data_IF_988858921274
#
_entry.id   IF_988858921274
#
_cell.length_a   1.000
_cell.length_b   1.000
_cell.length_c   1.000
_cell.angle_alpha   90.00
_cell.angle_beta   90.00
_cell.angle_gamma   90.00
#
_symmetry.space_group_name_H-M   'P 1'
#
loop_
_entity.id
_entity.type
_entity.pdbx_description
1 polymer ?
#
# COMPACT_ATOMS: atom_id res chain seq x y z
N UNK A 1 -20.45 1.24 12.24
CA UNK A 1 -20.56 0.22 12.58
C UNK A 1 -19.37 -0.17 12.87
N UNK A 2 -19.08 -1.02 14.17
CA UNK A 2 -17.28 -1.37 14.51
C UNK A 2 -17.83 -2.64 14.98
N UNK A 3 -16.92 -3.61 14.76
CA UNK A 3 -16.71 -5.13 15.27
C UNK A 3 -16.06 -4.91 16.66
N UNK A 4 -16.65 -6.21 17.49
CA UNK A 4 -16.36 -6.53 18.91
C UNK A 4 -15.47 -7.52 18.68
N UNK A 5 -14.16 -7.76 19.56
CA UNK A 5 -13.43 -9.02 19.60
C UNK A 5 -13.83 -9.49 20.80
N UNK A 6 -13.14 -10.82 21.20
CA UNK A 6 -13.71 -12.06 21.99
C UNK A 6 -13.96 -11.57 23.08
N UNK A 7 -13.67 -9.89 23.60
CA UNK A 7 -13.72 -9.82 25.05
C UNK A 7 -14.37 -8.41 25.11
N UNK A 8 -15.04 -8.24 24.24
CA UNK A 8 -15.98 -6.76 24.29
C UNK A 8 -15.91 -5.85 23.18
N UNK A 9 -14.35 -6.29 23.23
CA UNK A 9 -13.79 -4.27 22.84
C UNK A 9 -13.73 -4.01 21.10
N UNK A 10 -13.96 -2.72 21.00
CA UNK A 10 -14.07 -2.41 19.60
C UNK A 10 -13.34 -2.70 18.54
N UNK A 11 -11.98 -3.61 18.85
CA UNK A 11 -11.00 -3.67 18.42
C UNK A 11 -11.01 -5.23 17.33
N UNK A 12 -11.53 -5.07 16.47
CA UNK A 12 -12.06 -5.97 15.37
C UNK A 12 -13.18 -5.47 13.97
N UNK A 13 -12.77 -5.96 13.04
CA UNK A 13 -13.73 -5.53 11.86
C UNK A 13 -15.60 -6.16 12.02
N UNK A 14 -16.44 -5.23 11.48
CA UNK A 14 -17.72 -5.87 11.99
C UNK A 14 -18.10 -7.20 11.06
N UNK A 15 -18.00 -7.73 11.35
CA UNK A 15 -18.35 -9.43 11.08
C UNK A 15 -19.82 -9.78 11.17
N UNK A 16 -20.33 -10.95 9.97
CA UNK A 16 -21.18 -11.17 9.40
C UNK A 16 -21.23 -12.97 10.36
N UNK A 17 -22.42 -13.41 10.37
CA UNK A 17 -22.72 -14.54 11.68
C UNK A 17 -21.49 -15.89 10.98
N UNK A 18 -20.71 -15.98 9.76
CA UNK A 18 -20.11 -16.66 8.90
C UNK A 18 -18.50 -16.25 9.48
N UNK A 19 -18.64 -15.21 10.25
CA UNK A 19 -16.88 -14.53 10.57
C UNK A 19 -16.65 -13.75 9.38
N UNK A 20 -17.26 -13.24 8.14
CA UNK A 20 -16.61 -12.72 7.69
C UNK A 20 -16.61 -11.29 7.69
N UNK A 21 -15.50 -10.58 7.88
CA UNK A 21 -15.50 -8.99 7.71
C UNK A 21 -16.52 -8.47 6.59
N UNK A 22 -17.39 -7.55 7.13
CA UNK A 22 -18.10 -5.87 6.50
C UNK A 22 -17.81 -5.43 5.87
N UNK A 23 -16.57 -5.32 4.94
CA UNK A 23 -15.40 -4.44 4.36
C UNK A 23 -15.77 -3.82 2.85
N UNK A 24 -15.55 -2.89 2.20
CA UNK A 24 -15.60 -2.70 1.24
C UNK A 24 -15.35 -3.67 -0.18
N UNK A 25 -13.54 -4.15 0.30
CA UNK A 25 -13.37 -5.70 -0.26
C UNK A 25 -12.78 -6.53 0.64
N UNK A 26 -13.59 -7.90 0.57
CA UNK A 26 -13.07 -8.80 1.19
C UNK A 26 -11.48 -8.83 1.18
N UNK A 27 -10.85 -8.76 0.46
CA UNK A 27 -9.65 -9.21 0.92
C UNK A 27 -8.58 -8.00 1.39
N UNK A 28 -9.00 -6.89 2.13
CA UNK A 28 -8.88 -6.56 3.54
C UNK A 28 -8.53 -6.89 4.91
N UNK A 29 -9.24 -8.25 4.60
CA UNK A 29 -9.23 -8.98 5.67
C UNK A 29 -8.07 -10.14 5.48
N UNK A 30 -7.44 -10.69 4.70
CA UNK A 30 -6.27 -11.59 4.32
C UNK A 30 -5.64 -11.75 5.06
N UNK A 31 -4.80 -10.55 6.18
CA UNK A 31 -4.08 -10.80 6.87
C UNK A 31 -3.68 -9.18 8.05
N UNK A 32 -3.91 -9.94 9.48
CA UNK A 32 -4.06 -8.88 10.44
C UNK A 32 -3.74 -7.66 10.66
N UNK A 33 -2.53 -7.28 9.79
CA UNK A 33 -1.95 -5.67 9.82
C UNK A 33 -3.17 -5.16 8.79
N UNK A 34 -3.64 -5.72 7.53
CA UNK A 34 -4.26 -4.59 6.74
C UNK A 34 -5.78 -4.80 7.29
N UNK A 35 -5.98 -5.97 8.25
CA UNK A 35 -7.80 -5.74 8.63
C UNK A 35 -7.90 -4.78 9.69
N UNK A 36 -6.77 -4.93 10.47
CA UNK A 36 -6.74 -3.10 11.85
C UNK A 36 -6.40 -2.39 11.48
N UNK A 37 -5.77 -2.14 9.94
CA UNK A 37 -5.45 -1.19 9.18
C UNK A 37 -7.00 -0.55 8.99
N UNK A 38 -7.66 -1.87 8.29
CA UNK A 38 -9.09 -0.79 7.89
C UNK A 38 -10.22 -0.86 9.10
N UNK A 39 -9.73 -1.51 10.32
CA UNK A 39 -10.51 -0.86 11.85
C UNK A 39 -10.15 0.24 11.74
N UNK A 40 -8.61 1.00 11.50
CA UNK A 40 -8.46 2.51 11.80
C UNK A 40 -9.15 3.24 10.95
N UNK A 41 -9.56 2.95 9.90
CA UNK A 41 -10.42 4.31 8.78
C UNK A 41 -11.71 3.75 8.76
N UNK A 42 -12.16 2.89 9.53
CA UNK A 42 -13.78 2.44 10.40
C UNK A 42 -13.62 4.13 11.61
N UNK A 43 -12.78 3.88 12.34
CA UNK A 43 -12.73 4.62 13.55
C UNK A 43 -12.14 5.97 12.99
N UNK A 44 -11.53 6.31 12.36
CA UNK A 44 -11.18 7.61 11.76
C UNK A 44 -12.67 8.29 10.80
N UNK A 45 -13.80 7.59 10.10
CA UNK A 45 -14.91 7.84 9.39
C UNK A 45 -15.61 8.20 10.68
N UNK A 46 -15.52 7.41 11.49
CA UNK A 46 -16.67 7.60 12.73
C UNK A 46 -16.66 8.85 13.36
N UNK A 47 -14.83 9.15 13.92
CA UNK A 47 -14.78 10.49 14.24
C UNK A 47 -14.94 11.55 13.70
N UNK A 48 -14.58 11.72 11.61
CA UNK A 48 -15.28 12.86 10.94
C UNK A 48 -16.71 12.37 11.05
N UNK A 49 -17.75 12.07 11.14
CA UNK A 49 -19.07 12.16 11.54
C UNK A 49 -19.58 12.76 12.25
N UNK A 50 -18.72 12.02 13.69
CA UNK A 50 -19.00 12.79 15.00
C UNK A 50 -18.73 14.76 15.07
N UNK A 51 -17.70 14.89 14.21
CA UNK A 51 -17.05 15.80 14.09
C UNK A 51 -17.92 17.18 13.39
N UNK A 52 -18.23 16.30 11.97
CA UNK A 52 -19.52 16.88 11.38
C UNK A 52 -20.72 17.55 11.71
N UNK A 53 -21.17 16.24 13.16
CA UNK A 53 -22.53 16.53 13.80
C UNK A 53 -22.26 17.40 14.60
N UNK A 54 -20.99 17.86 15.45
CA UNK A 54 -20.61 18.77 16.76
C UNK A 54 -20.52 20.61 15.74
N UNK A 55 -20.72 20.00 14.29
CA UNK A 55 -20.16 21.48 13.72
C UNK A 55 -21.83 21.99 13.07
N UNK A 56 -22.84 20.95 13.27
CA UNK A 56 -23.70 21.19 13.07
C UNK A 56 -24.50 20.66 11.41
N UNK A 57 -23.49 20.14 10.73
CA UNK A 57 -23.44 19.05 9.44
C UNK A 57 -25.15 18.44 9.40
N UNK A 58 -26.15 19.11 8.79
CA UNK A 58 -27.27 18.25 8.51
C UNK A 58 -27.42 16.97 8.28
N UNK A 59 -28.21 16.13 9.33
CA UNK A 59 -27.89 14.61 8.88
C UNK A 59 -28.08 13.86 7.88
N UNK A 60 -29.20 14.43 7.16
CA UNK A 60 -28.64 13.79 6.09
C UNK A 60 -27.58 14.16 5.18
N UNK A 61 -26.69 14.52 5.45
CA UNK A 61 -25.76 15.04 4.31
C UNK A 61 -24.32 14.83 5.26
N UNK A 62 -24.35 14.03 6.58
CA UNK A 62 -23.03 13.52 7.24
C UNK A 62 -22.71 12.65 6.72
N UNK A 63 -23.18 11.74 6.07
CA UNK A 63 -22.51 10.92 5.47
C UNK A 63 -21.28 10.99 4.69
N UNK A 64 -21.86 11.90 3.86
CA UNK A 64 -21.40 11.86 2.35
C UNK A 64 -20.28 13.04 2.65
N UNK A 65 -20.47 14.14 3.38
CA UNK A 65 -19.69 15.01 3.27
C UNK A 65 -18.52 14.41 4.18
N UNK A 66 -18.84 13.06 5.41
CA UNK A 66 -17.80 12.60 6.07
C UNK A 66 -16.75 11.25 5.18
N UNK A 67 -17.70 10.68 3.96
CA UNK A 67 -17.43 10.36 2.67
C UNK A 67 -16.29 10.75 1.89
N UNK A 68 -16.45 12.28 1.45
CA UNK A 68 -15.79 13.17 1.21
C UNK A 68 -14.22 13.53 1.78
N UNK A 69 -14.45 13.45 3.04
CA UNK A 69 -12.94 14.43 3.63
C UNK A 69 -12.36 13.12 3.93
N UNK A 70 -12.82 12.16 4.31
CA UNK A 70 -11.99 10.77 4.50
C UNK A 70 -11.15 10.36 2.92
N UNK A 71 -12.25 10.44 2.01
CA UNK A 71 -11.62 10.59 0.72
C UNK A 71 -10.22 11.33 0.46
N UNK A 72 -10.52 12.53 0.83
CA UNK A 72 -9.86 13.25 0.71
C UNK A 72 -8.17 13.93 1.17
N UNK A 73 -8.56 13.19 2.30
CA UNK A 73 -7.59 12.90 3.63
C UNK A 73 -6.70 11.67 3.27
N UNK A 74 -7.40 10.85 2.70
CA UNK A 74 -6.80 9.43 2.31
C UNK A 74 -5.59 9.82 0.99
N UNK A 75 -6.18 10.26 -0.36
CA UNK A 75 -6.05 10.51 -1.38
C UNK A 75 -4.26 11.52 -0.90
N UNK A 76 -4.43 12.47 -0.07
CA UNK A 76 -3.48 13.57 0.13
C UNK A 76 -2.29 12.63 0.77
N UNK A 77 -2.77 11.56 1.67
CA UNK A 77 -1.82 10.78 2.45
C UNK A 77 -1.03 10.00 1.01
N UNK A 78 -1.51 9.09 -0.03
CA UNK A 78 -0.95 8.96 -0.78
C UNK A 78 -0.08 9.46 -1.50
N UNK A 79 -0.48 10.64 -1.95
CA UNK A 79 0.05 11.44 -3.25
C UNK A 79 0.99 12.48 -1.96
N UNK A 80 0.82 12.57 -0.96
CA UNK A 80 2.22 13.84 0.04
C UNK A 80 2.45 12.85 0.62
N UNK A 81 2.48 12.00 1.21
CA UNK A 81 3.68 11.16 2.46
C UNK A 81 3.99 9.62 1.52
N UNK A 82 3.26 9.13 0.78
CA UNK A 82 3.36 7.58 0.23
C UNK A 82 4.25 7.60 -1.01
N UNK A 83 3.71 8.62 -2.17
CA UNK A 83 4.38 8.53 -3.09
C UNK A 83 5.47 9.22 -2.43
N UNK A 84 5.94 10.72 -2.20
CA UNK A 84 7.40 10.46 -1.92
C UNK A 84 7.88 9.64 -0.88
N UNK A 85 7.34 8.92 -0.14
CA UNK A 85 8.56 7.83 0.17
C UNK A 85 8.94 6.51 -0.88
N UNK A 86 8.33 6.58 -1.65
CA UNK A 86 8.06 5.19 -1.85
C UNK A 86 8.94 5.75 -3.60
N UNK A 87 8.89 6.18 -4.05
CA UNK A 87 9.59 7.29 -5.46
C UNK A 87 10.75 8.22 -5.29
N UNK A 88 10.89 8.72 -4.00
CA UNK A 88 11.62 9.59 -3.85
C UNK A 88 10.97 11.02 -4.73
N UNK A 89 11.86 12.43 -3.56
CA UNK A 89 11.45 13.62 -3.50
C UNK A 89 11.48 14.24 -4.97
N UNK A 90 12.91 13.74 -5.98
CA UNK A 90 13.31 14.09 -6.99
C UNK A 90 12.26 13.59 -8.31
N UNK A 91 11.72 12.61 -8.09
CA UNK A 91 10.50 12.07 -9.21
C UNK A 91 9.26 12.88 -8.59
N UNK A 92 9.50 13.09 -7.62
CA UNK A 92 7.77 13.80 -7.01
C UNK A 92 7.95 14.92 -7.46
N UNK A 93 9.37 15.94 -7.70
CA UNK A 93 9.39 17.34 -7.72
C UNK A 93 8.77 17.89 -9.77
N UNK A 94 9.46 16.67 -9.98
CA UNK A 94 9.91 16.64 -11.37
C UNK A 94 7.91 16.58 -11.87
N UNK A 95 7.48 15.79 -11.32
CA UNK A 95 6.06 15.44 -11.71
C UNK A 95 5.06 16.16 -11.45
N UNK A 96 5.25 17.26 -9.89
CA UNK A 96 4.44 18.62 -9.65
C UNK A 96 4.79 19.71 -10.61
N UNK A 97 5.97 19.24 -11.15
CA UNK A 97 6.45 20.99 -12.40
C UNK A 97 5.88 20.63 -13.50
N UNK A 98 6.34 19.14 -13.86
CA UNK A 98 6.27 19.37 -15.38
C UNK A 98 5.11 18.01 -16.03
N UNK A 99 4.46 18.16 -14.99
CA UNK A 99 3.31 16.36 -15.38
C UNK A 99 3.96 14.90 -15.70
N UNK A 100 2.82 14.38 -15.46
CA UNK A 100 3.22 12.91 -16.11
C UNK A 100 3.29 12.79 -17.65
N UNK A 101 4.15 12.22 -18.08
CA UNK A 101 4.83 11.94 -19.27
C UNK A 101 4.71 10.71 -19.91
N UNK A 102 4.35 9.53 -19.40
CA UNK A 102 4.06 8.38 -19.98
C UNK A 102 2.00 7.57 -19.45
N UNK A 103 1.96 8.18 -18.46
CA UNK A 103 0.28 7.42 -18.31
C UNK A 103 -0.29 9.21 -18.72
N UNK A 104 -1.37 8.26 -19.90
CA UNK A 104 -2.28 8.99 -20.18
C UNK A 104 -3.13 7.85 -20.57
N UNK A 105 -4.61 8.82 -20.61
CA UNK A 105 -5.83 8.15 -21.06
C UNK A 105 -6.90 9.04 -21.80
N UNK A 106 -7.62 8.80 -22.22
CA UNK A 106 -8.62 9.56 -23.56
C UNK A 106 -9.66 9.58 -22.54
N UNK A 107 -10.77 8.94 -22.11
CA UNK A 107 -11.79 9.04 -21.71
C UNK A 107 -11.65 8.90 -20.14
N UNK A 108 -11.44 7.77 -19.47
CA UNK A 108 -11.70 7.68 -17.89
C UNK A 108 -10.06 6.83 -17.66
N UNK A 109 -9.55 7.26 -16.62
CA UNK A 109 -8.72 6.96 -16.34
C UNK A 109 -8.17 5.15 -15.56
N UNK A 110 -7.32 4.27 -16.14
CA UNK A 110 -7.47 3.03 -16.04
C UNK A 110 -5.92 2.72 -14.90
N UNK A 111 -6.20 1.40 -15.13
CA UNK A 111 -5.27 0.86 -13.68
C UNK A 111 -4.19 -0.09 -15.55
N UNK A 112 -3.18 0.16 -15.53
CA UNK A 112 -2.41 -0.69 -16.86
C UNK A 112 -1.49 -1.52 -16.47
N UNK A 113 -1.18 -2.64 -16.90
CA UNK A 113 -1.23 -3.85 -16.45
C UNK A 113 0.66 -4.15 -15.67
N UNK A 114 1.28 -2.88 -16.61
CA UNK A 114 2.97 -2.75 -15.87
C UNK A 114 2.67 -2.18 -14.32
N UNK A 115 1.45 -1.68 -14.21
CA UNK A 115 1.51 -0.82 -13.13
C UNK A 115 0.98 -2.41 -11.85
N UNK A 116 -0.35 -3.19 -11.90
CA UNK A 116 -1.16 -3.79 -11.39
C UNK A 116 0.01 -5.09 -11.00
N UNK A 117 0.45 -5.62 -12.57
CA UNK A 117 1.53 -6.94 -12.48
C UNK A 117 2.67 -6.86 -12.44
N UNK A 118 3.10 -5.59 -12.19
CA UNK A 118 4.70 -5.40 -11.99
C UNK A 118 5.19 -4.45 -10.85
N UNK A 119 5.11 -3.13 -11.10
CA UNK A 119 5.41 -1.98 -10.42
C UNK A 119 5.02 -2.19 -9.31
N UNK A 120 4.17 -1.99 -9.40
CA UNK A 120 3.10 -2.12 -7.54
C UNK A 120 3.20 -3.28 -6.74
N UNK A 121 3.91 -3.93 -7.48
CA UNK A 121 4.25 -5.37 -6.28
C UNK A 121 5.20 -5.25 -5.87
N UNK A 122 6.17 -4.03 -6.14
CA UNK A 122 7.20 -3.51 -5.03
C UNK A 122 7.28 -3.89 -3.65
N UNK A 123 6.10 -4.00 -3.45
CA UNK A 123 5.80 -4.28 -1.31
C UNK A 123 5.98 -5.30 -1.30
N UNK A 124 6.29 -6.38 -2.20
CA UNK A 124 6.08 -7.74 -1.50
C UNK A 124 8.07 -8.14 -0.90
N UNK A 125 8.46 -7.28 -1.77
CA UNK A 125 10.08 -7.37 -0.80
C UNK A 125 10.16 -6.30 0.10
N UNK A 126 9.21 -5.70 0.51
CA UNK A 126 9.19 -4.90 1.72
C UNK A 126 8.45 -5.33 3.26
N UNK A 127 7.85 -6.55 3.00
CA UNK A 127 7.51 -7.50 4.00
C UNK A 127 8.42 -8.07 4.85
N UNK A 128 8.35 -7.48 6.31
CA UNK A 128 9.20 -8.38 7.31
C UNK A 128 8.96 -9.63 7.36
N UNK A 129 10.13 -10.42 8.00
CA UNK A 129 9.66 -12.51 8.06
C UNK A 129 8.87 -11.89 9.32
N UNK A 130 9.33 -11.21 10.42
CA UNK A 130 8.70 -11.36 11.66
C UNK A 130 8.02 -9.98 12.19
N UNK A 131 7.01 -9.41 12.97
CA UNK A 131 6.66 -8.89 13.54
C UNK A 131 6.18 -8.50 14.82
N UNK A 132 6.76 -7.70 15.13
CA UNK A 132 6.03 -7.52 16.75
C UNK A 132 5.05 -6.16 16.94
N UNK A 133 3.60 -6.93 17.46
CA UNK A 133 2.55 -6.28 16.99
C UNK A 133 2.34 -5.53 18.04
N UNK A 134 2.39 -6.16 19.18
CA UNK A 134 1.84 -4.66 20.30
C UNK A 134 3.03 -4.72 21.49
N UNK A 135 2.89 -3.80 22.89
CA UNK A 135 3.63 -3.65 23.74
C UNK A 135 3.46 -4.90 25.03
N UNK A 136 2.71 -6.21 24.25
CA UNK A 136 2.34 -7.14 25.29
C UNK A 136 3.43 -8.03 24.86
N UNK A 137 4.17 -8.01 23.96
CA UNK A 137 5.05 -8.39 23.25
C UNK A 137 4.62 -9.92 21.93
N UNK A 138 3.34 -9.41 21.88
CA UNK A 138 2.81 -10.60 20.35
C UNK A 138 3.43 -10.72 19.23
N UNK A 139 3.73 -11.50 18.62
CA UNK A 139 5.01 -11.87 17.65
C UNK A 139 4.49 -12.58 16.45
N UNK A 140 4.78 -12.19 14.87
CA UNK A 140 4.33 -13.39 13.99
C UNK A 140 4.77 -12.85 12.55
N UNK A 141 5.43 -14.08 12.14
CA UNK A 141 5.01 -13.48 10.67
C UNK A 141 3.72 -13.45 10.01
N UNK A 142 3.52 -12.28 8.55
CA UNK A 142 2.41 -12.23 8.16
C UNK A 142 1.70 -13.72 7.76
N UNK A 143 1.91 -14.67 7.52
CA UNK A 143 1.40 -16.19 7.56
C UNK A 143 2.61 -16.77 7.75
N UNK A 144 1.81 -18.34 8.24
CA UNK A 144 0.55 -18.22 8.81
C UNK A 144 0.17 -17.38 10.41
N UNK A 145 1.44 -16.94 10.42
CA UNK A 145 0.60 -16.34 12.20
C UNK A 145 -0.50 -15.29 12.07
N UNK A 146 -0.04 -14.19 10.88
CA UNK A 146 -0.83 -13.41 10.83
C UNK A 146 -1.99 -13.15 9.83
N UNK A 147 -2.40 -14.62 9.79
CA UNK A 147 -3.35 -15.01 8.39
C UNK A 147 -4.53 -14.15 9.19
N UNK A 148 -5.83 -13.61 8.35
CA UNK A 148 -6.85 -12.54 8.21
C UNK A 148 -7.98 -13.90 8.34
N UNK A 149 -9.10 -13.37 8.09
CA UNK A 149 -10.32 -13.87 7.70
C UNK A 149 -10.90 -14.79 8.89
N UNK A 150 -10.33 -14.21 9.88
CA UNK A 150 -11.25 -14.97 11.72
C UNK A 150 -11.57 -13.38 12.41
N UNK A 151 -12.02 -13.37 13.40
CA UNK A 151 -12.43 -12.29 14.25
C UNK A 151 -10.40 -12.17 15.03
N UNK A 152 -10.38 -11.01 15.38
CA UNK A 152 -8.88 -10.52 15.83
C UNK A 152 -8.97 -10.43 17.22
N UNK A 153 -7.80 -11.42 17.88
CA UNK A 153 -7.60 -11.88 19.49
C UNK A 153 -7.03 -10.50 20.06
N UNK A 154 -8.09 -10.26 21.13
CA UNK A 154 -7.08 -9.02 22.42
C UNK A 154 -5.87 -9.21 22.40
N UNK A 155 -5.07 -10.29 22.32
CA UNK A 155 -3.72 -10.16 22.69
C UNK A 155 -2.95 -9.52 21.61
N UNK A 156 -3.74 -9.91 20.26
CA UNK A 156 -3.15 -9.69 18.46
C UNK A 156 -3.84 -8.25 18.19
N UNK A 157 -4.50 -7.53 19.02
CA UNK A 157 -4.33 -6.18 18.70
C UNK A 157 -3.24 -5.17 18.36
N UNK A 158 -3.11 -4.96 17.31
CA UNK A 158 -2.08 -4.11 16.51
C UNK A 158 -2.04 -2.65 17.50
N UNK A 159 -0.61 -2.54 17.80
CA UNK A 159 -0.01 -0.97 18.55
C UNK A 159 1.03 -0.55 17.40
N UNK A 160 0.37 0.73 16.88
CA UNK A 160 0.43 1.34 15.77
C UNK A 160 1.73 2.04 15.82
N UNK A 161 2.60 2.14 17.12
CA UNK A 161 3.59 2.57 17.96
C UNK A 161 4.48 1.78 17.30
N UNK A 162 4.65 0.44 16.88
CA UNK A 162 5.17 -0.60 16.26
C UNK A 162 5.35 -0.52 15.01
N UNK A 163 4.90 0.62 13.85
CA UNK A 163 4.56 0.65 12.53
C UNK A 163 4.79 2.07 12.32
N UNK A 164 4.08 3.23 13.18
CA UNK A 164 4.31 4.32 12.55
C UNK A 164 5.34 5.06 13.86
N UNK A 165 5.76 6.43 13.59
CA UNK A 165 6.51 7.20 14.50
C UNK A 165 5.49 8.41 15.03
N UNK A 166 4.48 7.62 16.28
CA UNK A 166 3.99 8.15 17.15
C UNK A 166 4.31 9.47 18.52
N UNK A 167 5.01 8.82 18.91
CA UNK A 167 5.79 8.99 20.25
C UNK A 167 7.49 9.31 19.95
N UNK A 168 7.95 10.00 20.71
CA UNK A 168 9.28 9.77 20.94
C UNK A 168 10.42 8.83 21.57
N UNK A 169 9.11 8.02 22.19
CA UNK A 169 9.86 6.76 23.27
C UNK A 169 9.75 5.58 22.43
N UNK A 170 8.77 5.51 21.07
CA UNK A 170 9.01 4.35 20.35
C UNK A 170 9.61 4.32 18.92
N UNK A 171 10.69 3.34 18.58
CA UNK A 171 11.38 3.35 17.20
C UNK A 171 10.22 2.28 16.51
N UNK A 172 9.67 2.96 15.72
CA UNK A 172 8.71 1.91 14.65
C UNK A 172 9.51 0.69 13.77
N UNK A 173 9.26 -0.26 13.48
CA UNK A 173 9.55 -1.35 12.88
C UNK A 173 9.44 -0.76 11.30
N UNK A 174 10.64 -0.34 10.88
CA UNK A 174 10.48 -0.40 9.36
C UNK A 174 10.29 -1.39 8.38
N UNK A 175 10.24 -1.08 7.61
CA UNK A 175 10.15 -1.86 6.46
C UNK A 175 11.20 -2.63 5.70
N UNK A 176 10.94 -3.50 5.15
CA UNK A 176 12.39 -4.41 4.12
C UNK A 176 12.79 -3.17 3.20
N UNK A 177 14.14 -2.97 3.00
CA UNK A 177 14.30 -2.47 2.02
C UNK A 177 13.87 -3.20 0.23
N UNK A 178 13.47 -2.24 -0.57
CA UNK A 178 12.67 -2.48 -2.21
C UNK A 178 14.11 -3.54 -3.21
N UNK A 179 14.32 -5.08 -3.09
CA UNK A 179 15.32 -5.60 -3.01
C UNK A 179 14.41 -6.95 -3.42
N UNK A 180 15.68 -7.99 -4.60
CA UNK A 180 15.41 -8.78 -5.11
C UNK A 180 15.08 -10.23 -4.35
N UNK A 181 14.57 -10.02 -2.65
CA UNK A 181 14.64 -10.63 -1.88
C UNK A 181 13.43 -10.51 -0.59
N UNK A 182 12.44 -12.00 -1.00
CA UNK A 182 11.31 -11.70 -0.46
C UNK A 182 11.68 -12.60 0.81
N UNK A 183 10.54 -12.01 1.79
CA UNK A 183 10.39 -12.87 3.35
C UNK A 183 10.25 -14.86 3.09
N UNK A 184 10.62 -15.18 3.52
CA UNK A 184 10.49 -16.80 3.69
C UNK A 184 8.92 -17.07 3.64
N UNK A 185 8.34 -16.52 4.51
CA UNK A 185 6.91 -17.27 4.46
C UNK A 185 5.84 -16.57 3.04
N UNK A 186 6.37 -15.30 2.39
CA UNK A 186 6.23 -15.17 0.66
C UNK A 186 6.59 -16.24 -0.26
N UNK A 187 7.38 -17.34 -0.26
CA UNK A 187 8.07 -18.37 -0.91
C UNK A 187 7.99 -19.23 -0.40
N UNK A 188 6.76 -19.69 0.49
CA UNK A 188 5.81 -20.74 0.84
C UNK A 188 4.68 -20.54 1.91
N UNK A 189 3.96 -19.48 0.56
CA UNK A 189 2.18 -19.44 0.86
C UNK A 189 1.54 -20.94 1.11
N UNK A 190 0.80 -20.44 2.59
CA UNK A 190 0.11 -21.74 2.96
C UNK A 190 -1.43 -21.88 2.05
N UNK A 191 -1.87 -23.14 1.54
CA UNK A 191 -3.13 -23.47 0.97
C UNK A 191 -4.29 -22.36 0.99
N UNK A 192 -4.41 -21.92 2.20
CA UNK A 192 -5.82 -21.00 2.63
C UNK A 192 -5.40 -19.65 2.09
N UNK A 193 -4.08 -19.28 1.41
CA UNK A 193 -3.99 -18.13 0.72
C UNK A 193 -4.11 -18.58 -0.80
N UNK A 194 -3.24 -19.45 -1.40
CA UNK A 194 -3.52 -19.77 -2.60
C UNK A 194 -4.15 -20.47 -3.56
N UNK A 195 -4.62 -21.25 -2.54
CA UNK A 195 -6.03 -22.32 -2.99
C UNK A 195 -5.29 -23.82 -3.56
N UNK A 196 -5.27 -24.77 -3.97
CA UNK A 196 -5.41 -25.51 -5.00
C UNK A 196 -4.23 -25.25 -5.94
N UNK A 197 -3.02 -25.34 -5.60
CA UNK A 197 -1.92 -25.66 -6.67
C UNK A 197 -1.55 -27.11 -7.68
N UNK A 198 -1.13 -26.34 -9.04
CA UNK A 198 -1.01 -27.40 -9.67
C UNK A 198 0.36 -27.88 -10.11
N UNK A 199 1.07 -26.85 -9.24
CA UNK A 199 2.78 -27.36 -9.16
C UNK A 199 3.20 -26.40 -8.04
N UNK A 200 4.11 -26.97 -7.33
CA UNK A 200 4.73 -26.83 -5.59
C UNK A 200 4.98 -25.09 -6.02
N UNK A 201 5.49 -24.84 -6.94
CA UNK A 201 5.94 -23.46 -7.05
C UNK A 201 5.02 -22.12 -7.08
N UNK A 202 3.98 -22.49 -7.53
CA UNK A 202 2.95 -22.09 -7.38
C UNK A 202 2.52 -21.28 -6.07
N UNK A 203 2.67 -22.05 -4.77
CA UNK A 203 3.30 -21.49 -3.58
C UNK A 203 4.05 -20.54 -3.55
N UNK A 204 4.81 -19.99 -4.11
CA UNK A 204 5.53 -18.63 -3.75
C UNK A 204 5.17 -17.75 -4.95
N UNK A 205 4.98 -16.78 -3.70
CA UNK A 205 5.09 -15.14 -4.11
C UNK A 205 5.83 -14.63 -5.62
N UNK A 206 6.92 -15.13 -5.45
CA UNK A 206 7.53 -14.58 -6.69
C UNK A 206 7.63 -15.50 -7.82
N UNK A 207 7.31 -16.69 -7.93
CA UNK A 207 6.80 -17.29 -9.05
C UNK A 207 5.18 -16.85 -9.53
N UNK A 208 4.35 -16.59 -8.71
CA UNK A 208 3.01 -15.72 -9.30
C UNK A 208 3.27 -14.40 -9.97
N UNK A 209 4.17 -14.15 -9.28
CA UNK A 209 4.30 -12.65 -9.90
C UNK A 209 5.05 -12.64 -10.88
N UNK A 210 6.12 -13.49 -11.55
CA UNK A 210 6.78 -13.57 -12.82
C UNK A 210 5.43 -14.54 -13.56
N UNK A 211 4.81 -15.78 -13.56
CA UNK A 211 4.34 -16.08 -13.95
C UNK A 211 2.70 -14.98 -14.45
N UNK A 212 2.55 -14.11 -13.89
CA UNK A 212 1.32 -13.35 -14.20
C UNK A 212 1.73 -12.36 -15.07
N UNK A 213 2.79 -11.93 -15.03
CA UNK A 213 3.87 -11.43 -16.11
C UNK A 213 4.09 -11.41 -17.17
N UNK A 214 4.31 -12.93 -17.39
CA UNK A 214 4.42 -13.71 -18.48
C UNK A 214 3.02 -14.10 -19.32
N UNK A 215 2.30 -13.91 -18.11
CA UNK A 215 1.26 -14.48 -18.97
C UNK A 215 0.10 -13.37 -19.52
N UNK A 216 0.28 -11.86 -19.37
CA UNK A 216 -0.06 -10.66 -19.40
C UNK A 216 0.87 -9.90 -20.62
N UNK A 217 1.91 -10.54 -21.25
CA UNK A 217 3.05 -10.29 -22.08
C UNK A 217 3.63 -9.17 -21.67
N UNK A 218 3.65 -9.01 -20.49
CA UNK A 218 4.62 -7.62 -19.73
C UNK A 218 6.11 -7.21 -20.65
N UNK A 219 6.15 -6.17 -21.45
CA UNK A 219 7.49 -5.78 -21.77
C UNK A 219 8.50 -5.98 -20.78
N UNK A 220 9.82 -6.23 -20.87
CA UNK A 220 10.57 -6.07 -20.10
C UNK A 220 11.25 -5.21 -19.65
N UNK A 221 11.95 -5.15 -18.92
CA UNK A 221 12.42 -3.87 -17.70
C UNK A 221 13.38 -2.76 -18.69
N UNK A 222 13.93 -3.20 -19.82
CA UNK A 222 14.98 -2.90 -20.15
C UNK A 222 14.53 -2.22 -21.41
N UNK A 223 13.46 -2.71 -21.81
CA UNK A 223 12.17 -2.24 -23.07
C UNK A 223 11.85 -1.19 -22.57
N UNK A 224 11.19 -1.00 -21.71
CA UNK A 224 10.33 0.50 -20.82
C UNK A 224 11.46 1.08 -20.67
N UNK A 225 13.06 0.70 -20.17
CA UNK A 225 13.69 1.84 -19.65
C UNK A 225 14.26 2.70 -20.82
N UNK A 226 14.61 2.01 -21.96
CA UNK A 226 14.95 2.63 -23.38
C UNK A 226 13.31 3.43 -23.60
N UNK A 227 12.02 2.64 -23.79
CA UNK A 227 11.05 3.72 -24.00
C UNK A 227 11.18 5.32 -23.25
N UNK A 228 11.43 5.01 -21.78
CA UNK A 228 11.20 6.39 -20.96
C UNK A 228 12.86 7.17 -21.53
N UNK A 229 13.63 6.74 -22.11
CA UNK A 229 15.24 7.29 -22.06
C UNK A 229 16.00 7.40 -20.96
N UNK A 230 15.68 6.06 -20.22
CA UNK A 230 16.29 5.77 -19.08
C UNK A 230 17.42 4.87 -19.58
N UNK A 231 18.89 4.84 -18.78
CA UNK A 231 19.50 4.00 -18.99
C UNK A 231 19.30 2.75 -18.62
N UNK A 232 19.41 1.54 -19.25
CA UNK A 232 18.78 -0.07 -18.56
C UNK A 232 19.71 -0.30 -17.50
N UNK A 233 19.61 -0.99 -16.87
CA UNK A 233 20.43 -1.82 -16.07
C UNK A 233 21.58 -3.01 -16.57
N UNK A 234 22.61 -2.90 -16.38
CA UNK A 234 23.49 -3.82 -16.81
C UNK A 234 22.91 -5.46 -16.65
N UNK A 235 22.94 -6.18 -17.51
CA UNK A 235 23.01 -7.85 -17.90
C UNK A 235 23.88 -7.91 -16.17
N UNK A 236 25.01 -7.81 -15.71
CA UNK A 236 25.81 -7.82 -14.34
C UNK A 236 25.54 -7.64 -13.09
N UNK A 237 24.55 -6.21 -13.74
CA UNK A 237 24.01 -5.94 -12.08
C UNK A 237 22.57 -6.29 -12.06
N UNK A 238 22.06 -7.01 -13.17
CA UNK A 238 20.58 -7.12 -12.84
C UNK A 238 21.10 -8.83 -12.13
N UNK A 239 21.98 -9.39 -12.50
CA UNK A 239 22.66 -10.81 -12.32
C UNK A 239 21.94 -11.97 -12.72
N UNK A 240 20.82 -11.87 -13.38
CA UNK A 240 20.23 -13.67 -13.68
C UNK A 240 21.03 -14.08 -14.54
N UNK A 241 21.81 -13.04 -15.77
CA UNK A 241 23.20 -13.88 -16.11
C UNK A 241 24.14 -15.46 -15.59
N UNK A 242 24.43 -14.90 -13.99
CA UNK A 242 25.06 -15.97 -13.11
C UNK A 242 24.20 -17.33 -12.76
N UNK A 243 22.67 -16.91 -13.34
CA UNK A 243 22.03 -18.12 -13.53
C UNK A 243 21.38 -18.90 -14.37
N UNK A 244 22.36 -18.92 -15.59
CA UNK A 244 22.42 -19.06 -17.08
C UNK A 244 21.30 -18.30 -17.91
N UNK A 245 20.77 -17.52 -17.18
CA UNK A 245 19.31 -16.80 -18.33
C UNK A 245 20.14 -15.52 -19.17
N UNK A 246 19.63 -15.29 -20.41
CA UNK A 246 20.04 -14.93 -21.26
C UNK A 246 19.57 -13.89 -21.95
N UNK A 247 17.61 -14.00 -21.27
CA UNK A 247 16.81 -12.81 -21.85
C UNK A 247 16.99 -11.34 -21.46
N UNK A 248 16.12 -10.88 -21.80
CA UNK A 248 15.80 -9.23 -21.37
C UNK A 248 15.06 -9.83 -19.90
N UNK A 249 15.14 -9.10 -18.82
CA UNK A 249 14.84 -8.95 -17.54
C UNK A 249 13.05 -8.73 -17.40
N UNK A 250 11.96 -9.82 -17.27
CA UNK A 250 11.48 -9.58 -16.08
C UNK A 250 10.81 -8.22 -15.28
N UNK A 251 9.67 -7.65 -15.87
CA UNK A 251 9.45 -6.28 -15.46
C UNK A 251 9.38 -6.61 -13.84
N UNK A 252 8.83 -7.05 -13.13
CA UNK A 252 8.77 -7.18 -11.92
C UNK A 252 9.95 -7.38 -10.93
N UNK A 253 10.74 -8.32 -11.93
CA UNK A 253 12.23 -8.42 -10.89
C UNK A 253 13.02 -7.31 -11.14
N UNK A 254 12.88 -6.47 -12.68
CA UNK A 254 13.67 -5.49 -12.93
C UNK A 254 13.49 -4.02 -12.06
N UNK A 255 12.27 -3.95 -11.45
CA UNK A 255 12.04 -3.04 -10.91
C UNK A 255 12.09 -2.98 -9.50
N UNK A 256 12.54 -4.52 -9.09
CA UNK A 256 13.25 -4.54 -7.79
C UNK A 256 15.09 -4.59 -7.59
N UNK A 257 15.33 -4.68 -8.78
CA UNK A 257 16.53 -4.88 -8.81
C UNK A 257 17.38 -3.12 -9.02
N UNK A 258 16.42 -2.83 -9.88
CA UNK A 258 16.72 -1.08 -10.20
C UNK A 258 16.87 -0.22 -9.16
N UNK A 259 15.44 -0.65 -8.01
CA UNK A 259 15.74 -0.27 -7.11
C UNK A 259 16.95 -0.11 -6.00
N UNK A 260 16.84 -1.66 -5.83
CA UNK A 260 18.08 -2.43 -5.19
C UNK A 260 19.65 -1.65 -5.49
N UNK A 261 20.01 -1.65 -6.96
CA UNK A 261 21.25 -0.62 -7.63
C UNK A 261 21.61 0.66 -7.59
N UNK A 262 20.36 1.03 -7.67
CA UNK A 262 20.05 2.99 -7.83
C UNK A 262 19.84 3.31 -7.26
N UNK A 263 19.06 3.33 -5.74
CA UNK A 263 18.57 3.49 -4.62
C UNK A 263 19.10 2.92 -3.08
N UNK A 264 19.78 2.00 -3.52
CA UNK A 264 20.08 1.02 -2.43
C UNK A 264 19.06 -0.09 -2.19
N UNK A 265 17.61 0.54 -2.30
CA UNK A 265 16.11 -0.34 -2.28
C UNK A 265 15.56 0.58 -1.08
N UNK A 266 16.18 2.08 -0.85
CA UNK A 266 15.24 3.00 -0.23
C UNK A 266 14.07 3.62 -0.93
N UNK A 267 13.72 3.29 -2.34
CA UNK A 267 12.53 4.04 -2.89
C UNK A 267 12.81 3.01 -4.12
N UNK A 268 12.03 2.92 -4.78
CA UNK A 268 11.75 2.36 -6.25
C UNK A 268 13.08 3.40 -7.49
N UNK A 269 13.17 2.70 -8.80
CA UNK A 269 14.19 3.50 -9.15
C UNK A 269 13.52 4.26 -10.31
N UNK A 270 14.21 5.18 -11.40
CA UNK A 270 13.63 5.35 -13.11
C UNK A 270 12.08 5.16 -13.49
N UNK A 271 12.55 3.53 -13.44
CA UNK A 271 11.17 3.03 -14.26
C UNK A 271 10.36 2.64 -13.37
N UNK A 272 10.41 2.18 -12.05
CA UNK A 272 9.56 1.62 -10.92
C UNK A 272 8.37 3.02 -10.68
N UNK A 273 9.38 3.88 -10.13
CA UNK A 273 8.92 4.96 -9.66
C UNK A 273 7.94 5.89 -10.47
N UNK A 274 7.97 6.14 -11.89
CA UNK A 274 7.58 6.64 -12.61
C UNK A 274 6.24 5.91 -12.86
N UNK A 275 6.70 4.49 -13.10
CA UNK A 275 5.09 3.93 -13.49
C UNK A 275 4.62 3.99 -11.92
N UNK A 276 4.76 4.30 -11.08
CA UNK A 276 3.81 3.85 -9.86
C UNK A 276 3.17 5.41 -9.49
N UNK A 277 3.85 6.34 -9.76
CA UNK A 277 3.84 7.79 -9.17
C UNK A 277 2.70 8.44 -10.77
N UNK A 278 3.07 8.09 -11.68
CA UNK A 278 2.27 9.17 -12.57
C UNK A 278 0.51 7.90 -12.44
N UNK A 279 0.62 7.06 -12.76
CA UNK A 279 -0.57 5.83 -12.50
C UNK A 279 -1.11 6.46 -11.47
N UNK A 280 -0.55 6.52 -10.22
CA UNK A 280 -1.49 7.27 -8.97
C UNK A 280 -2.01 8.24 -9.47
N UNK A 281 -0.65 9.45 -9.45
CA UNK A 281 -1.50 10.55 -9.86
C UNK A 281 -2.51 10.39 -10.53
N UNK A 282 -1.87 10.47 -11.96
CA UNK A 282 -3.00 10.46 -13.12
C UNK A 282 -4.45 9.96 -12.81
N UNK A 283 -4.60 9.11 -12.03
CA UNK A 283 -6.02 8.08 -11.57
C UNK A 283 -6.71 9.83 -10.54
N UNK A 284 -5.49 10.28 -9.59
CA UNK A 284 -6.40 10.97 -9.10
C UNK A 284 -6.82 12.16 -9.41
N UNK A 285 -5.85 12.96 -10.69
CA UNK A 285 -5.89 13.84 -11.35
C UNK A 285 -7.29 13.66 -12.77
N UNK A 286 -7.55 12.26 -13.17
CA UNK A 286 -9.01 11.69 -13.41
C UNK A 286 -9.73 11.87 -12.79
N UNK A 287 -9.88 11.63 -11.46
CA UNK A 287 -11.50 11.58 -10.95
C UNK A 287 -11.45 13.04 -10.44
N UNK A 288 -13.20 13.20 -11.07
CA UNK A 288 -13.75 14.43 -10.98
C UNK A 288 -14.04 14.69 -9.19
N UNK A 289 -14.03 13.59 -8.70
CA UNK A 289 -14.27 13.79 -7.00
C UNK A 289 -13.03 13.53 -6.26
N UNK A 290 -11.93 13.83 -6.88
CA UNK A 290 -10.54 13.78 -5.88
C UNK A 290 -10.49 15.20 -5.34
N UNK A 291 -9.49 15.49 -3.97
CA UNK A 291 -9.33 16.67 -3.94
C UNK A 291 -8.90 17.41 -4.95
N UNK A 292 -8.06 16.98 -5.86
CA UNK A 292 -6.69 17.88 -6.74
C UNK A 292 -7.99 18.09 -7.43
N UNK A 293 -9.19 18.07 -7.71
CA UNK A 293 -9.83 18.76 -8.78
C UNK A 293 -11.43 19.48 -7.99
N UNK A 294 -10.57 19.59 -6.50
CA UNK A 294 -11.95 20.60 -6.23
C UNK A 294 -11.62 22.01 -6.29
N UNK A 295 -12.99 22.79 -6.52
CA UNK A 295 -13.21 24.07 -6.79
C UNK A 295 -12.18 24.69 -6.33
N UNK A 296 -11.70 24.92 -5.29
CA UNK A 296 -10.57 25.38 -4.32
C UNK A 296 -9.06 24.74 -4.26
N UNK A 297 -8.17 25.03 -4.26
CA UNK A 297 -7.22 24.00 -3.73
C UNK A 297 -7.21 23.82 -2.41
N UNK A 298 -7.32 22.51 -2.45
CA UNK A 298 -7.89 22.18 -0.72
C UNK A 298 -6.33 21.66 -0.63
N UNK A 299 -6.97 21.85 1.22
CA UNK A 299 -5.91 21.70 1.86
C UNK A 299 -6.54 20.64 3.48
N UNK A 300 -5.83 20.08 3.93
CA UNK A 300 -5.98 19.17 4.81
C UNK A 300 -6.55 19.72 5.97
N UNK A 301 -7.74 19.43 6.51
CA UNK A 301 -8.47 20.57 7.27
C UNK A 301 -8.89 19.92 8.81
N UNK A 302 -8.56 18.27 8.73
CA UNK A 302 -8.11 18.14 10.19
C UNK A 302 -7.04 18.37 10.92
N UNK A 303 -7.59 18.46 12.01
CA UNK A 303 -5.99 18.69 13.04
C UNK A 303 -4.84 17.30 12.78
N UNK A 304 -3.59 17.70 12.28
CA UNK A 304 -2.80 17.36 12.45
C UNK A 304 -1.00 17.92 12.51
N UNK A 305 -0.22 17.11 12.87
CA UNK A 305 0.97 18.10 13.63
C UNK A 305 1.54 19.13 12.91
N UNK A 306 0.91 19.49 11.17
CA UNK A 306 1.07 20.90 10.49
C UNK A 306 0.04 21.22 9.99
N UNK A 307 -0.30 22.19 10.12
CA UNK A 307 -1.49 22.86 9.59
C UNK A 307 -1.10 23.05 8.14
N UNK A 308 -2.37 22.16 7.01
CA UNK A 308 -2.66 22.14 6.25
C UNK A 308 -1.48 21.34 5.51
N UNK A 309 -1.13 20.02 6.24
CA UNK A 309 -0.56 18.40 6.35
C UNK A 309 -1.16 17.54 6.77
N UNK A 310 -1.16 16.65 6.54
CA UNK A 310 -1.64 15.22 7.08
C UNK A 310 -1.31 14.10 6.64
N UNK A 311 -0.55 12.99 7.85
CA UNK A 311 0.36 11.92 7.29
C UNK A 311 -0.99 11.04 8.12
N UNK A 312 -0.43 9.37 7.82
CA UNK A 312 -0.76 8.06 8.32
C UNK A 312 -0.92 8.50 10.08
N UNK A 313 0.25 9.17 10.29
CA UNK A 313 0.32 9.24 12.01
C UNK A 313 -1.26 10.15 11.99
N UNK A 314 -0.90 10.86 11.98
CA UNK A 314 -2.51 12.19 11.86
C UNK A 314 -4.10 11.36 12.13
N UNK A 315 -3.81 10.63 11.00
CA UNK A 315 -4.89 10.10 10.91
C UNK A 315 -5.13 8.79 11.89
N UNK A 316 -4.67 7.81 12.45
CA UNK A 316 -4.53 7.48 13.49
C UNK A 316 -4.38 7.84 14.83
N UNK A 317 -3.80 8.84 15.02
CA UNK A 317 -3.98 9.97 16.32
C UNK A 317 -6.08 10.42 16.10
N UNK A 318 -6.16 10.76 15.22
CA UNK A 318 -7.27 11.40 15.17
C UNK A 318 -8.33 10.07 15.23
N UNK A 319 -8.10 9.23 14.73
CA UNK A 319 -8.84 7.72 14.83
C UNK A 319 -9.23 7.45 16.49
N UNK A 320 -8.28 7.96 17.33
CA UNK A 320 -7.48 7.06 18.56
C UNK A 320 -7.37 6.27 18.36
N UNK A 321 -6.97 5.51 17.42
CA UNK A 321 -6.22 4.60 17.73
C UNK A 321 -4.55 4.06 18.13
N UNK A 322 -4.12 5.07 18.25
CA UNK A 322 -2.87 5.41 18.69
C UNK A 322 -2.67 6.84 20.07
#
# INVERSE_FOLDING_TARGET
>A
MLGINEVGELNDLPRNRQGRALVGDPRNDVHLIISQLHLAFLKFHNRVVDLLREQGTPAGNVFNEARRLVRWHYQWIVAHEFLPLSVGDALMNDLLENGPRFYRFVEEPFIPAEFADAAYRFGHSQIRNRYTLNAKGATGNVFPDCAGTCPVPHERVIDWRYFFTLDSHHTPQASKKIDTSLAHALLHLPTSVVGDTTTPEQHSLAYRDLERGLALNLPAGETIARYMGVEPLRANDVGLNKLGYQGETPLFYYILKEAEVRNSGHFLGSVGGRIVAEVLLGLLDGDPTSYRNADNAWTPTLPGERAGDFTLADLLRFASVA
#
